data_IF_966679956836
#
_entry.id   IF_966679956836
#
_cell.length_a   1.000
_cell.length_b   1.000
_cell.length_c   1.000
_cell.angle_alpha   90.00
_cell.angle_beta   90.00
_cell.angle_gamma   90.00
#
_symmetry.space_group_name_H-M   'P 1'
#
loop_
_entity.id
_entity.type
_entity.pdbx_description
1 polymer ?
#
# COMPACT_ATOMS: atom_id res chain seq x y z
N UNK A 1 11.94 -90.49 17.35
CA UNK A 1 10.84 -90.93 17.73
C UNK A 1 10.49 -89.55 18.60
N UNK A 2 9.47 -88.98 18.48
CA UNK A 2 8.40 -87.67 18.92
C UNK A 2 9.23 -86.18 18.13
N UNK A 3 8.17 -85.79 17.13
CA UNK A 3 6.72 -85.69 17.47
C UNK A 3 6.69 -83.85 17.65
N UNK A 4 6.83 -83.39 15.98
CA UNK A 4 6.57 -81.82 15.75
C UNK A 4 5.56 -80.85 16.74
N UNK A 5 5.58 -79.93 17.63
CA UNK A 5 4.22 -79.61 17.32
C UNK A 5 4.76 -78.08 17.35
N UNK A 6 3.44 -77.71 16.62
CA UNK A 6 2.95 -76.50 16.25
C UNK A 6 3.18 -75.41 16.81
N UNK A 7 4.00 -74.79 16.89
CA UNK A 7 4.05 -72.93 17.96
C UNK A 7 4.35 -72.10 16.51
N UNK A 8 2.95 -71.45 16.21
CA UNK A 8 2.71 -70.70 15.40
C UNK A 8 3.18 -69.33 15.99
N UNK A 9 4.21 -69.09 15.27
CA UNK A 9 4.99 -67.82 15.63
C UNK A 9 4.20 -66.47 15.25
N UNK A 10 3.18 -65.99 15.98
CA UNK A 10 2.15 -64.96 16.08
C UNK A 10 3.53 -63.60 15.73
N UNK A 11 3.72 -63.32 14.41
CA UNK A 11 4.60 -62.45 14.32
C UNK A 11 3.65 -61.16 14.94
N UNK A 12 4.23 -60.85 16.29
CA UNK A 12 3.86 -59.45 16.63
C UNK A 12 4.75 -58.43 16.38
N UNK A 13 4.36 -57.72 14.91
CA UNK A 13 4.85 -56.79 13.98
C UNK A 13 5.05 -55.62 15.63
N UNK A 14 6.06 -55.67 15.60
CA UNK A 14 6.06 -54.09 16.46
C UNK A 14 5.48 -52.98 15.82
N UNK A 15 4.07 -52.73 15.91
CA UNK A 15 3.60 -50.98 15.44
C UNK A 15 4.13 -50.57 16.29
N UNK A 16 5.41 -50.02 15.21
CA UNK A 16 6.12 -48.05 15.64
C UNK A 16 5.07 -47.92 16.32
N UNK A 17 5.31 -47.10 17.19
CA UNK A 17 3.76 -45.75 17.47
C UNK A 17 3.89 -44.87 16.73
N UNK A 18 3.25 -45.15 15.77
CA UNK A 18 2.34 -43.91 14.85
C UNK A 18 2.48 -42.73 16.58
N UNK A 19 3.44 -41.75 15.91
CA UNK A 19 3.73 -40.43 16.72
C UNK A 19 2.69 -40.04 15.66
N UNK A 20 1.23 -39.96 16.62
CA UNK A 20 0.57 -38.97 16.43
C UNK A 20 1.19 -37.61 15.98
N UNK A 21 1.10 -37.08 15.03
CA UNK A 21 1.78 -35.59 14.90
C UNK A 21 0.56 -34.88 15.93
N UNK A 22 0.31 -34.95 17.07
CA UNK A 22 -0.60 -33.72 17.83
C UNK A 22 0.15 -32.56 17.74
N UNK A 23 0.42 -31.64 17.28
CA UNK A 23 0.84 -30.85 16.78
C UNK A 23 1.06 -29.44 15.72
N UNK A 24 1.13 -28.86 15.66
CA UNK A 24 0.42 -27.77 14.88
C UNK A 24 1.91 -27.72 13.48
N UNK A 25 1.31 -27.80 12.14
CA UNK A 25 1.95 -27.24 11.36
C UNK A 25 2.62 -25.65 10.77
N UNK A 26 3.24 -25.54 11.64
CA UNK A 26 3.87 -23.91 11.65
C UNK A 26 4.83 -23.47 10.38
N UNK A 27 4.19 -22.91 9.76
CA UNK A 27 4.76 -22.04 8.12
C UNK A 27 5.51 -20.49 8.49
N UNK A 28 6.70 -20.89 8.62
CA UNK A 28 7.72 -19.41 8.98
C UNK A 28 8.05 -18.43 7.89
N UNK A 29 7.36 -17.54 7.30
CA UNK A 29 7.72 -16.60 6.31
C UNK A 29 8.72 -15.63 6.62
N UNK A 30 9.64 -14.98 5.71
CA UNK A 30 10.57 -14.05 6.19
C UNK A 30 10.54 -13.18 5.04
N UNK A 31 10.60 -12.02 5.42
CA UNK A 31 10.67 -10.79 4.11
C UNK A 31 11.94 -10.92 3.49
N UNK A 32 13.00 -11.34 3.23
CA UNK A 32 14.21 -12.00 2.80
C UNK A 32 14.87 -13.45 3.05
N UNK A 33 15.84 -13.65 2.46
CA UNK A 33 16.74 -14.88 2.41
C UNK A 33 17.17 -14.94 3.93
N UNK A 34 16.65 -16.12 4.62
CA UNK A 34 16.91 -16.57 5.83
C UNK A 34 17.05 -17.76 6.51
N UNK A 35 17.29 -18.03 7.50
CA UNK A 35 17.62 -19.71 8.08
C UNK A 35 16.65 -19.25 9.38
N UNK A 36 15.37 -19.82 9.46
CA UNK A 36 14.79 -19.93 10.83
C UNK A 36 14.91 -21.10 11.39
N UNK A 37 14.98 -20.48 12.80
CA UNK A 37 15.03 -21.76 14.06
C UNK A 37 13.85 -21.44 14.88
N UNK A 38 13.43 -22.60 15.42
CA UNK A 38 12.25 -22.68 16.17
C UNK A 38 12.33 -23.27 17.05
N UNK A 39 12.59 -23.39 18.44
CA UNK A 39 12.72 -23.87 19.88
C UNK A 39 14.13 -24.50 19.71
N UNK A 40 14.88 -24.16 19.03
CA UNK A 40 16.16 -24.56 18.78
C UNK A 40 16.51 -25.34 17.57
N UNK A 41 15.71 -25.82 16.99
CA UNK A 41 15.50 -26.90 15.87
C UNK A 41 15.12 -25.91 14.78
N UNK A 42 15.73 -26.52 13.49
CA UNK A 42 15.86 -26.23 11.82
C UNK A 42 14.65 -27.13 11.42
N UNK A 43 13.54 -25.83 10.93
CA UNK A 43 12.63 -26.62 10.06
C UNK A 43 12.87 -26.67 8.39
N UNK A 44 11.82 -27.97 8.11
CA UNK A 44 12.06 -28.13 6.59
C UNK A 44 11.99 -26.43 5.44
N UNK A 45 13.14 -26.76 4.73
CA UNK A 45 13.05 -25.34 3.93
C UNK A 45 12.23 -25.58 2.84
N UNK A 46 11.13 -25.10 2.61
CA UNK A 46 10.26 -25.19 1.44
C UNK A 46 10.81 -24.08 0.37
N UNK A 47 10.86 -22.92 0.78
CA UNK A 47 11.93 -22.13 -0.30
C UNK A 47 12.81 -20.97 0.00
N UNK A 48 13.45 -19.87 -0.44
CA UNK A 48 14.23 -19.06 0.34
C UNK A 48 14.09 -18.36 1.40
N UNK A 49 12.61 -18.07 1.74
CA UNK A 49 11.85 -16.92 2.81
C UNK A 49 10.73 -17.83 3.58
N UNK A 50 10.50 -19.07 3.14
CA UNK A 50 9.73 -20.04 3.68
C UNK A 50 9.87 -21.30 4.54
N UNK A 51 10.01 -21.35 5.29
CA UNK A 51 10.49 -22.57 6.80
C UNK A 51 8.87 -23.73 6.90
N UNK A 52 9.13 -24.49 7.16
CA UNK A 52 7.83 -25.54 7.66
C UNK A 52 8.12 -26.08 9.08
N UNK A 53 7.57 -26.62 9.93
CA UNK A 53 7.81 -27.39 11.22
C UNK A 53 6.53 -27.75 11.03
N UNK A 54 6.82 -29.30 11.50
CA UNK A 54 5.69 -29.73 11.93
C UNK A 54 5.63 -30.72 13.46
N UNK A 55 4.60 -30.99 14.09
CA UNK A 55 4.55 -31.10 15.17
C UNK A 55 4.43 -30.07 16.45
N UNK A 56 4.62 -28.84 16.15
CA UNK A 56 4.64 -27.71 16.79
C UNK A 56 3.39 -27.88 17.80
N UNK A 57 4.16 -27.82 19.53
CA UNK A 57 2.45 -27.58 20.50
C UNK A 57 2.34 -26.23 20.55
N UNK A 58 1.34 -25.83 20.89
CA UNK A 58 0.56 -24.95 21.31
C UNK A 58 0.98 -24.27 21.91
N UNK A 59 1.09 -22.70 22.28
CA UNK A 59 1.82 -21.67 23.08
C UNK A 59 3.01 -21.31 22.63
N UNK A 60 3.36 -19.79 23.56
CA UNK A 60 4.47 -19.21 23.25
C UNK A 60 5.91 -19.91 23.10
N UNK A 61 6.72 -19.88 21.72
CA UNK A 61 7.62 -20.23 21.17
C UNK A 61 8.49 -19.73 20.91
N UNK A 62 9.47 -20.07 20.94
CA UNK A 62 11.21 -19.06 20.84
C UNK A 62 11.30 -19.60 18.87
N UNK A 63 11.31 -18.38 18.73
CA UNK A 63 11.62 -18.34 17.13
C UNK A 63 12.87 -17.37 17.06
N UNK A 64 13.90 -17.71 15.74
CA UNK A 64 14.82 -17.19 15.51
C UNK A 64 15.40 -17.40 13.78
N UNK A 65 15.22 -15.90 13.52
CA UNK A 65 15.66 -16.21 11.93
C UNK A 65 17.58 -14.95 11.95
N UNK A 66 17.71 -15.95 11.07
CA UNK A 66 19.34 -15.12 10.58
C UNK A 66 19.51 -15.51 8.99
N UNK A 67 19.68 -14.36 8.58
CA UNK A 67 19.81 -13.71 7.39
C UNK A 67 20.60 -14.25 6.28
N UNK A 68 21.16 -13.88 5.36
CA UNK A 68 22.44 -14.04 4.59
C UNK A 68 23.33 -13.69 5.47
N UNK A 69 24.78 -14.15 5.27
CA UNK A 69 26.04 -14.11 6.47
C UNK A 69 25.94 -13.99 7.53
N UNK A 70 24.82 -14.42 8.43
CA UNK A 70 24.43 -15.09 9.86
C UNK A 70 24.22 -13.63 10.35
N UNK A 71 23.63 -12.80 9.80
CA UNK A 71 23.06 -11.66 10.29
C UNK A 71 21.81 -11.82 11.22
N UNK A 72 21.51 -11.35 12.44
CA UNK A 72 20.20 -11.70 12.95
C UNK A 72 19.11 -10.68 12.90
N UNK A 73 18.27 -11.04 12.54
CA UNK A 73 16.80 -10.93 11.70
C UNK A 73 15.86 -10.25 13.27
N UNK A 74 15.55 -11.41 13.69
CA UNK A 74 14.67 -11.73 14.34
C UNK A 74 15.22 -12.84 15.54
N UNK A 75 14.78 -12.46 16.65
CA UNK A 75 14.92 -13.49 17.98
C UNK A 75 13.39 -12.90 19.03
N UNK A 76 12.51 -13.91 19.20
CA UNK A 76 11.63 -13.81 19.80
C UNK A 76 10.70 -14.51 20.13
N UNK A 77 9.21 -14.98 20.80
CA UNK A 77 8.62 -15.68 20.74
C UNK A 77 7.27 -15.25 19.90
N UNK A 78 6.75 -16.44 19.72
CA UNK A 78 5.68 -16.64 18.98
C UNK A 78 4.46 -17.08 19.16
N UNK A 79 3.24 -16.45 19.52
CA UNK A 79 2.64 -17.46 20.45
C UNK A 79 1.54 -18.20 19.45
N UNK A 80 1.56 -20.01 19.14
CA UNK A 80 1.40 -20.65 18.42
C UNK A 80 -0.12 -21.34 18.57
N UNK A 81 -0.86 -21.02 17.85
CA UNK A 81 -2.43 -21.29 17.94
C UNK A 81 -3.07 -22.58 18.09
N UNK A 82 -3.86 -23.02 18.82
CA UNK A 82 -3.94 -24.77 18.69
C UNK A 82 -5.52 -25.06 17.52
N UNK A 83 -4.42 -24.92 16.50
CA UNK A 83 -4.86 -25.50 15.08
C UNK A 83 -4.07 -25.87 14.26
N UNK A 84 -4.56 -26.96 13.39
CA UNK A 84 -4.14 -27.43 12.96
C UNK A 84 -2.95 -27.34 11.98
N UNK A 85 -2.91 -26.24 11.29
CA UNK A 85 -2.04 -24.55 10.84
C UNK A 85 -1.98 -23.70 11.23
N UNK A 86 -0.64 -23.15 11.33
CA UNK A 86 -0.78 -21.73 11.74
C UNK A 86 0.87 -20.84 10.71
N UNK A 87 0.46 -19.69 10.48
CA UNK A 87 1.30 -19.28 9.49
C UNK A 87 2.34 -18.17 10.48
N UNK A 88 3.38 -18.29 11.13
CA UNK A 88 3.96 -16.60 11.51
C UNK A 88 5.18 -16.07 10.39
N UNK A 89 4.50 -15.02 10.53
CA UNK A 89 5.25 -13.93 9.94
C UNK A 89 6.45 -13.41 10.23
N UNK A 90 7.82 -13.24 10.37
CA UNK A 90 8.84 -12.25 10.70
C UNK A 90 8.59 -10.95 10.01
N UNK A 91 8.53 -10.28 10.07
CA UNK A 91 8.57 -8.87 9.61
C UNK A 91 9.75 -8.27 10.43
N UNK A 92 10.69 -7.32 9.06
CA UNK A 92 11.38 -6.65 9.41
C UNK A 92 11.20 -5.86 10.42
N UNK A 93 12.41 -5.70 11.54
CA UNK A 93 12.19 -4.76 12.54
C UNK A 93 11.81 -5.63 13.83
N UNK A 94 12.44 -6.71 14.14
CA UNK A 94 12.27 -8.05 15.36
C UNK A 94 10.84 -7.91 15.68
N UNK A 95 9.81 -8.35 14.43
CA UNK A 95 7.77 -8.32 14.88
C UNK A 95 8.03 -9.53 14.55
N UNK A 96 7.57 -10.64 15.29
CA UNK A 96 6.47 -12.00 15.07
C UNK A 96 5.28 -11.55 14.78
N UNK A 97 4.43 -12.22 13.81
CA UNK A 97 3.18 -11.84 13.65
C UNK A 97 2.32 -13.48 12.91
N UNK A 98 1.59 -13.92 14.44
CA UNK A 98 1.26 -14.84 13.95
C UNK A 98 -0.82 -15.21 13.24
N UNK A 99 -0.79 -15.70 12.10
CA UNK A 99 -1.96 -15.83 11.58
C UNK A 99 -2.29 -17.05 11.84
N UNK A 100 -3.95 -17.13 12.06
CA UNK A 100 -4.69 -18.34 11.97
C UNK A 100 -4.86 -18.69 10.58
N UNK A 101 -4.73 -19.54 10.37
CA UNK A 101 -5.44 -20.29 8.42
C UNK A 101 -6.34 -21.10 8.49
N UNK A 102 -7.45 -20.59 8.09
CA UNK A 102 -8.41 -21.27 8.57
C UNK A 102 -8.49 -22.56 7.01
N UNK A 103 -8.22 -23.28 7.20
CA UNK A 103 -8.76 -24.38 6.07
C UNK A 103 -9.97 -24.88 5.85
N UNK A 104 -10.82 -24.46 4.92
CA UNK A 104 -12.05 -24.73 4.51
C UNK A 104 -11.79 -25.12 3.19
N UNK A 105 -12.02 -26.19 2.77
CA UNK A 105 -11.48 -27.13 1.86
C UNK A 105 -13.05 -27.05 0.77
N UNK A 106 -13.00 -27.29 -0.67
CA UNK A 106 -13.84 -27.03 -1.39
C UNK A 106 -14.96 -27.75 -1.34
N UNK A 107 -15.96 -27.58 -0.91
CA UNK A 107 -17.30 -28.94 -1.32
C UNK A 107 -18.49 -28.54 -1.83
N UNK A 108 -19.00 -28.77 -2.93
CA UNK A 108 -20.24 -28.51 -3.63
C UNK A 108 -21.59 -27.44 -2.43
N UNK A 109 -22.30 -26.77 -3.19
CA UNK A 109 -23.52 -26.20 -2.75
C UNK A 109 -24.91 -27.31 -3.08
N UNK A 110 -24.96 -27.83 -1.62
CA UNK A 110 -26.47 -28.82 -1.81
C UNK A 110 -27.46 -28.28 -0.88
N UNK A 111 -28.55 -27.29 -1.37
CA UNK A 111 -29.63 -26.56 -1.22
C UNK A 111 -30.74 -27.99 -1.52
N UNK A 112 -31.27 -29.09 -0.25
CA UNK A 112 -32.05 -29.57 -0.18
C UNK A 112 -32.30 -29.38 1.55
N UNK A 113 -33.53 -28.65 0.93
CA UNK A 113 -34.70 -28.12 2.50
C UNK A 113 -34.49 -29.90 4.11
N UNK A 114 -35.14 -29.37 4.65
CA UNK A 114 -36.28 -29.99 5.81
C UNK A 114 -35.54 -31.11 6.68
N UNK A 115 -35.57 -30.33 7.29
CA UNK A 115 -35.94 -30.90 9.28
C UNK A 115 -35.63 -31.10 10.50
N UNK A 116 -35.81 -29.74 10.89
CA UNK A 116 -35.20 -29.64 12.26
C UNK A 116 -36.02 -30.57 13.24
N UNK A 117 -35.34 -31.73 13.45
CA UNK A 117 -35.12 -31.89 15.32
C UNK A 117 -34.41 -31.07 16.17
N UNK A 118 -35.31 -31.02 17.06
CA UNK A 118 -35.37 -30.06 18.31
C UNK A 118 -34.20 -31.27 19.08
N UNK A 119 -33.08 -30.48 19.38
CA UNK A 119 -32.29 -31.05 20.44
C UNK A 119 -32.29 -29.49 21.36
N UNK A 120 -32.54 -29.74 23.12
CA UNK A 120 -32.61 -28.59 23.80
C UNK A 120 -31.26 -28.49 24.74
N UNK A 121 -30.59 -27.39 24.23
CA UNK A 121 -29.20 -27.19 25.21
C UNK A 121 -27.80 -26.51 24.54
N UNK A 122 -28.03 -25.15 24.17
CA UNK A 122 -26.70 -24.52 24.16
C UNK A 122 -26.54 -23.20 23.96
N UNK A 123 -26.33 -22.21 25.11
CA UNK A 123 -26.03 -20.65 25.14
C UNK A 123 -25.54 -20.31 23.68
N UNK A 124 -26.70 -19.17 23.60
CA UNK A 124 -26.88 -18.49 22.88
C UNK A 124 -25.85 -17.70 22.41
N UNK A 125 -24.59 -17.54 21.31
CA UNK A 125 -23.80 -16.70 21.33
C UNK A 125 -24.28 -16.13 20.04
N UNK A 126 -24.92 -15.29 19.87
CA UNK A 126 -25.17 -14.01 18.71
C UNK A 126 -23.90 -13.70 18.01
N UNK A 127 -24.29 -14.13 16.36
CA UNK A 127 -23.06 -14.10 15.99
C UNK A 127 -22.89 -12.76 15.31
N UNK A 128 -21.44 -12.47 15.67
CA UNK A 128 -20.66 -11.39 15.25
C UNK A 128 -21.37 -11.01 14.02
N UNK A 129 -22.05 -9.92 13.03
CA UNK A 129 -21.67 -9.84 11.71
C UNK A 129 -20.75 -9.33 11.29
N UNK A 130 -20.91 -9.90 9.57
CA UNK A 130 -19.39 -10.02 8.69
C UNK A 130 -19.08 -8.88 9.03
N UNK A 131 -17.45 -8.93 8.34
CA UNK A 131 -17.03 -7.23 8.67
C UNK A 131 -17.51 -6.61 7.61
N UNK A 132 -17.69 -5.33 7.40
CA UNK A 132 -17.87 -4.71 6.00
C UNK A 132 -17.40 -4.74 5.18
N UNK A 133 -17.28 -4.87 3.99
CA UNK A 133 -16.62 -5.16 2.85
C UNK A 133 -15.68 -4.05 2.96
N UNK A 134 -14.08 -4.11 2.13
CA UNK A 134 -13.01 -3.67 2.03
C UNK A 134 -14.37 -2.15 1.10
N UNK A 135 -14.05 -1.03 1.72
CA UNK A 135 -14.64 0.01 1.21
C UNK A 135 -13.57 0.37 -0.33
N UNK A 136 -14.71 0.72 -1.13
CA UNK A 136 -14.18 0.64 -2.56
C UNK A 136 -14.12 2.45 -2.55
N UNK A 137 -13.95 3.34 -1.66
CA UNK A 137 -14.23 4.71 -1.79
C UNK A 137 -12.64 4.93 -2.44
N UNK A 138 -13.05 5.76 -3.21
CA UNK A 138 -11.28 6.36 -3.85
C UNK A 138 -10.93 7.34 -3.40
N UNK A 139 -9.28 7.54 -3.67
CA UNK A 139 -8.16 8.16 -2.42
C UNK A 139 -7.66 8.92 -3.23
N UNK A 140 -7.19 10.38 -2.87
CA UNK A 140 -5.89 11.15 -3.28
C UNK A 140 -4.84 10.27 -2.50
N UNK A 141 -3.39 10.22 -3.76
CA UNK A 141 -2.55 9.59 -3.10
C UNK A 141 -1.20 11.42 -3.43
N UNK A 142 -0.29 11.57 -1.98
CA UNK A 142 0.82 12.57 -2.75
C UNK A 142 1.62 11.74 -2.38
N UNK A 143 2.72 11.62 -3.47
CA UNK A 143 3.80 11.24 -3.42
C UNK A 143 5.39 12.28 -3.13
N UNK A 144 5.99 12.25 -2.32
CA UNK A 144 6.77 12.96 -1.95
C UNK A 144 8.38 12.21 -2.06
N UNK A 145 9.49 12.96 -2.78
CA UNK A 145 11.25 12.45 -2.92
C UNK A 145 12.15 13.14 -2.08
N UNK A 146 13.21 12.91 -1.93
CA UNK A 146 13.81 13.46 -1.07
C UNK A 146 14.80 14.58 -2.34
N UNK A 147 14.83 14.26 -3.44
CA UNK A 147 15.19 15.33 -4.18
C UNK A 147 14.11 15.30 -5.64
N UNK A 148 14.59 16.37 -6.59
CA UNK A 148 13.60 16.37 -7.98
C UNK A 148 13.68 14.84 -8.77
N UNK A 149 12.53 14.73 -8.72
CA UNK A 149 12.01 13.68 -9.10
C UNK A 149 10.63 13.47 -10.02
N UNK A 150 10.55 12.65 -11.26
CA UNK A 150 9.48 11.93 -11.58
C UNK A 150 8.91 11.17 -11.01
N UNK A 151 7.46 11.07 -10.61
CA UNK A 151 6.73 9.90 -10.33
C UNK A 151 5.53 9.20 -10.90
N UNK A 152 5.62 7.63 -10.73
CA UNK A 152 4.49 7.09 -11.53
C UNK A 152 4.08 6.19 -10.21
N UNK A 153 2.62 6.31 -10.64
CA UNK A 153 1.36 4.99 -9.72
C UNK A 153 0.87 4.07 -9.99
N UNK A 154 0.78 3.01 -10.26
CA UNK A 154 0.64 1.73 -10.96
C UNK A 154 0.67 2.61 -12.78
N UNK A 155 1.79 2.61 -12.73
CA UNK A 155 2.05 2.97 -14.33
C UNK A 155 1.62 4.05 -14.75
N UNK A 156 0.77 5.00 -13.96
CA UNK A 156 0.08 6.60 -14.36
C UNK A 156 1.36 7.58 -13.48
N UNK A 157 1.18 8.59 -14.54
CA UNK A 157 2.32 10.00 -14.05
C UNK A 157 1.11 10.91 -13.73
N UNK A 158 1.52 10.46 -11.72
CA UNK A 158 0.87 11.80 -11.66
C UNK A 158 0.92 13.14 -11.69
N UNK A 159 0.09 13.92 -11.46
CA UNK A 159 -0.19 15.50 -11.52
C UNK A 159 0.83 15.97 -10.27
N UNK A 160 2.04 17.26 -11.38
CA UNK A 160 3.29 17.62 -10.26
C UNK A 160 2.33 18.72 -9.63
N UNK A 161 2.70 18.58 -8.16
CA UNK A 161 2.42 19.50 -7.24
C UNK A 161 3.92 20.36 -7.04
N UNK A 162 5.05 19.98 -6.93
CA UNK A 162 6.59 20.95 -6.51
C UNK A 162 7.55 19.99 -7.20
N UNK A 163 8.63 20.31 -7.27
CA UNK A 163 9.87 19.51 -8.00
C UNK A 163 9.91 18.45 -7.42
N UNK A 164 9.32 17.77 -5.99
CA UNK A 164 9.81 16.78 -5.57
C UNK A 164 8.26 16.67 -5.32
N UNK A 165 6.94 16.64 -4.92
CA UNK A 165 5.99 16.26 -4.75
C UNK A 165 4.54 15.73 -5.91
N UNK A 166 4.30 14.48 -6.14
CA UNK A 166 3.09 14.02 -6.92
C UNK A 166 2.04 14.05 -6.15
N UNK A 167 0.53 14.19 -7.10
CA UNK A 167 -0.47 13.85 -6.95
C UNK A 167 -1.56 12.85 -7.68
N UNK A 168 -1.87 12.21 -7.00
CA UNK A 168 -2.80 11.11 -7.97
C UNK A 168 -4.00 11.30 -7.04
N UNK A 169 -5.28 11.06 -8.39
CA UNK A 169 -6.39 11.74 -7.61
C UNK A 169 -7.17 9.75 -8.37
N UNK A 170 -8.45 9.89 -7.49
CA UNK A 170 -9.07 8.44 -8.04
C UNK A 170 -8.35 7.25 -8.21
N UNK A 171 -7.12 7.14 -6.92
CA UNK A 171 -7.06 6.38 -7.00
C UNK A 171 -7.10 5.28 -5.91
N UNK A 172 -7.61 3.75 -6.54
CA UNK A 172 -8.20 2.89 -6.02
C UNK A 172 -7.54 2.19 -4.57
N UNK A 173 -8.28 1.80 -3.70
CA UNK A 173 -7.48 1.77 -2.50
C UNK A 173 -6.84 0.06 -2.89
N UNK A 174 -5.72 -0.13 -1.69
CA UNK A 174 -5.16 -1.07 -1.54
C UNK A 174 -4.06 -0.98 -1.88
N UNK A 175 -3.25 -2.24 -2.40
CA UNK A 175 -2.03 -1.98 -3.17
C UNK A 175 -1.66 -1.69 -3.94
N UNK A 176 -0.83 -0.32 -4.22
CA UNK A 176 -0.31 -0.23 -5.11
C UNK A 176 1.07 0.16 -5.68
N UNK A 177 1.40 -0.23 -6.72
CA UNK A 177 2.95 0.08 -6.89
C UNK A 177 3.34 1.56 -7.45
N UNK A 178 4.48 2.44 -6.46
CA UNK A 178 4.78 3.43 -6.87
C UNK A 178 6.20 3.19 -6.88
N UNK A 179 6.65 4.19 -8.28
CA UNK A 179 7.83 4.27 -8.74
C UNK A 179 8.42 5.76 -9.03
N UNK A 180 9.91 5.59 -8.48
CA UNK A 180 10.31 7.24 -8.78
C UNK A 180 11.21 7.43 -9.41
N UNK A 181 11.33 7.89 -10.24
CA UNK A 181 13.16 8.30 -10.69
C UNK A 181 13.63 9.68 -10.79
N UNK A 182 15.10 10.29 -10.35
CA UNK A 182 15.36 11.08 -10.22
C UNK A 182 15.68 12.03 -11.74
N UNK A 183 15.30 13.58 -11.29
CA UNK A 183 15.22 14.02 -13.00
C UNK A 183 16.37 14.45 -13.67
N UNK A 184 17.57 13.95 -12.86
CA UNK A 184 18.79 14.20 -13.00
C UNK A 184 19.28 12.25 -13.28
N UNK A 185 19.97 12.31 -14.44
CA UNK A 185 20.57 11.14 -14.77
C UNK A 185 19.59 9.98 -14.60
N UNK A 186 18.37 10.48 -14.31
CA UNK A 186 17.38 9.23 -14.55
C UNK A 186 17.58 7.93 -13.44
N UNK A 187 17.86 8.25 -12.54
CA UNK A 187 18.36 6.95 -11.41
C UNK A 187 17.56 6.62 -10.95
N UNK A 188 16.38 5.39 -10.98
CA UNK A 188 15.91 5.07 -9.99
C UNK A 188 15.86 5.02 -8.78
N UNK A 189 15.02 6.12 -8.17
CA UNK A 189 14.96 6.39 -6.10
C UNK A 189 14.19 5.14 -5.60
N UNK A 190 12.99 5.15 -6.02
CA UNK A 190 12.45 3.63 -5.34
C UNK A 190 11.44 3.23 -6.64
N UNK A 191 11.41 2.19 -6.23
CA UNK A 191 9.87 1.12 -6.69
C UNK A 191 9.84 0.04 -5.53
N UNK A 192 8.43 0.37 -5.38
CA UNK A 192 7.77 -0.31 -3.59
C UNK A 192 5.99 -0.78 -4.27
N UNK A 193 6.01 -1.46 -3.39
CA UNK A 193 3.85 -1.44 -2.98
C UNK A 193 3.64 -1.00 -1.71
N UNK A 194 2.95 0.40 -1.87
CA UNK A 194 2.52 0.91 -0.66
C UNK A 194 0.60 0.75 -0.65
N UNK A 195 0.12 0.52 0.12
CA UNK A 195 -1.17 0.32 0.65
C UNK A 195 -1.69 1.59 0.94
N UNK A 196 -3.05 1.64 0.02
CA UNK A 196 -3.88 2.97 -0.41
C UNK A 196 -4.91 2.71 0.63
N UNK A 197 -4.94 3.80 2.10
CA UNK A 197 -6.36 3.31 2.88
C UNK A 197 -7.64 4.12 1.89
N UNK A 198 -8.61 3.15 2.20
CA UNK A 198 -9.53 4.01 1.30
C UNK A 198 -10.33 5.36 1.73
N UNK A 199 -10.98 6.70 1.14
CA UNK A 199 -11.54 7.43 1.03
C UNK A 199 -10.08 8.50 1.85
N UNK A 200 -9.09 8.39 1.68
CA UNK A 200 -8.25 9.30 2.51
C UNK A 200 -7.70 9.96 1.31
N UNK A 201 -6.72 11.22 1.64
CA UNK A 201 -5.67 11.80 1.04
C UNK A 201 -5.02 11.40 1.85
N UNK A 202 -3.47 10.38 0.96
CA UNK A 202 -2.51 9.81 2.26
C UNK A 202 -1.06 10.47 1.42
N UNK A 203 -0.23 10.74 2.13
CA UNK A 203 1.03 11.24 1.88
C UNK A 203 2.00 9.88 1.91
N UNK A 204 3.00 10.02 1.39
CA UNK A 204 4.24 9.43 0.97
C UNK A 204 5.29 9.32 0.92
N UNK A 205 6.14 9.55 1.25
CA UNK A 205 7.57 9.84 1.03
C UNK A 205 8.84 8.76 0.92
N UNK A 206 9.03 8.81 -0.27
CA UNK A 206 10.22 8.03 -0.89
C UNK A 206 11.58 8.20 0.56
N UNK A 207 12.12 6.89 1.20
CA UNK A 207 13.54 7.56 1.47
C UNK A 207 14.86 6.90 0.49
N UNK A 208 16.00 7.25 1.07
CA UNK A 208 16.89 6.95 0.55
C UNK A 208 17.53 5.64 0.31
N UNK A 209 17.08 4.47 0.72
CA UNK A 209 17.01 3.17 0.98
C UNK A 209 16.11 2.71 -0.25
N UNK A 210 15.13 3.52 -1.02
CA UNK A 210 14.62 3.47 -2.18
C UNK A 210 12.80 2.51 -1.65
N UNK A 211 13.00 2.70 -0.22
CA UNK A 211 11.15 2.26 0.30
C UNK A 211 10.38 3.60 -0.20
N UNK A 212 9.26 3.28 0.28
CA UNK A 212 8.27 4.58 -0.38
C UNK A 212 7.04 4.30 1.35
N UNK A 213 7.06 5.12 1.83
CA UNK A 213 6.26 5.50 3.43
C UNK A 213 5.21 6.14 3.52
N UNK A 214 4.16 5.46 4.12
CA UNK A 214 3.23 6.43 4.20
C UNK A 214 3.34 7.40 5.75
N UNK A 215 3.53 8.74 5.61
CA UNK A 215 4.11 9.62 6.07
C UNK A 215 2.62 10.62 7.43
N UNK A 216 1.14 10.40 6.19
CA UNK A 216 0.30 10.85 7.06
C UNK A 216 -0.79 10.82 5.88
N UNK A 217 -2.05 10.25 7.07
CA UNK A 217 -3.13 10.02 6.14
C UNK A 217 -4.27 11.34 6.87
N UNK A 218 -5.50 11.53 5.89
CA UNK A 218 -6.53 12.18 6.77
C UNK A 218 -7.75 11.41 5.51
N UNK A 219 -8.75 11.55 6.20
CA UNK A 219 -10.24 11.59 5.36
C UNK A 219 -10.41 12.43 4.82
N UNK A 220 -10.76 12.66 3.46
CA UNK A 220 -11.26 13.29 2.52
C UNK A 220 -12.19 14.38 2.81
N UNK A 221 -13.49 13.35 3.60
CA UNK A 221 -14.09 14.18 4.32
C UNK A 221 -14.04 15.27 5.47
N UNK A 222 -13.53 14.86 6.04
CA UNK A 222 -12.46 16.21 6.91
C UNK A 222 -11.99 17.05 6.39
N UNK A 223 -11.01 16.55 5.12
CA UNK A 223 -9.83 17.61 4.50
C UNK A 223 -10.82 18.64 3.63
N UNK A 224 -12.29 17.95 3.39
CA UNK A 224 -13.70 19.04 2.72
C UNK A 224 -14.03 19.91 3.40
N UNK A 225 -14.24 19.18 4.83
CA UNK A 225 -15.13 20.23 6.04
C UNK A 225 -13.78 21.25 6.58
N UNK A 226 -12.72 21.22 6.53
CA UNK A 226 -11.77 22.18 6.23
C UNK A 226 -11.41 22.75 5.42
N UNK A 227 -11.35 22.27 4.43
CA UNK A 227 -11.82 23.45 3.49
C UNK A 227 -12.52 24.56 2.92
N UNK A 228 -13.58 23.65 3.36
CA UNK A 228 -15.19 24.63 3.53
C UNK A 228 -15.06 25.88 5.20
N UNK A 229 -14.36 25.17 6.04
CA UNK A 229 -14.56 26.24 7.23
C UNK A 229 -13.22 27.24 6.76
N UNK A 230 -12.42 27.35 5.98
CA UNK A 230 -11.30 28.28 5.59
C UNK A 230 -11.58 28.86 4.24
N UNK A 231 -12.90 28.34 3.74
CA UNK A 231 -13.43 29.48 2.84
C UNK A 231 -12.74 29.23 1.23
N UNK A 232 -12.31 28.00 1.32
CA UNK A 232 -11.73 27.41 0.23
C UNK A 232 -12.24 26.71 -0.81
N UNK A 233 -14.00 26.41 -0.24
CA UNK A 233 -14.71 25.74 -1.27
C UNK A 233 -15.42 25.78 -2.51
N UNK A 234 -15.02 27.26 -2.99
CA UNK A 234 -14.97 27.92 -4.37
C UNK A 234 -13.77 28.50 -5.05
N UNK A 235 -12.56 27.67 -4.35
CA UNK A 235 -11.36 27.71 -4.78
C UNK A 235 -11.35 26.96 -6.59
N UNK A 236 -10.62 27.52 -7.08
CA UNK A 236 -9.98 26.61 -8.80
C UNK A 236 -8.57 26.17 -8.23
N UNK A 237 -8.71 25.72 -10.02
CA UNK A 237 -7.01 25.27 -10.42
C UNK A 237 -7.12 25.79 -11.64
N UNK A 238 -5.47 26.01 -11.54
CA UNK A 238 -4.94 26.72 -13.10
C UNK A 238 -3.99 25.79 -13.12
N UNK A 239 -4.40 25.36 -14.49
CA UNK A 239 -2.97 24.40 -15.46
C UNK A 239 -2.19 25.17 -16.71
N UNK A 240 -0.96 25.41 -15.98
CA UNK A 240 -0.55 26.53 -17.08
C UNK A 240 0.28 25.50 -17.82
N UNK A 241 0.57 25.91 -18.84
CA UNK A 241 1.18 24.77 -19.69
C UNK A 241 1.92 25.75 -20.74
N UNK A 242 3.53 25.69 -20.47
CA UNK A 242 4.75 26.71 -21.18
C UNK A 242 5.24 26.05 -22.29
N UNK A 243 4.75 26.32 -23.44
CA UNK A 243 6.00 25.77 -24.58
C UNK A 243 7.48 25.45 -24.67
N UNK A 244 7.73 26.37 -23.48
CA UNK A 244 8.91 26.45 -23.23
C UNK A 244 9.53 26.62 -21.81
N UNK A 245 10.67 26.51 -21.49
CA UNK A 245 10.98 26.31 -19.97
C UNK A 245 10.51 27.83 -19.39
N UNK A 246 9.88 28.12 -18.60
CA UNK A 246 9.25 29.26 -17.99
C UNK A 246 9.65 29.31 -16.48
N UNK A 247 8.76 30.32 -15.66
CA UNK A 247 8.71 30.56 -14.55
C UNK A 247 6.83 31.05 -13.96
N UNK A 248 6.30 30.53 -13.25
CA UNK A 248 4.97 30.97 -13.67
C UNK A 248 5.28 32.02 -11.86
N UNK A 249 4.23 32.88 -11.76
CA UNK A 249 3.39 33.74 -10.99
C UNK A 249 1.78 34.44 -11.04
N UNK A 250 1.61 34.22 -10.00
CA UNK A 250 0.10 34.45 -9.78
C UNK A 250 -0.24 35.61 -8.72
N UNK A 251 -0.61 36.78 -9.02
CA UNK A 251 -1.15 37.66 -8.31
C UNK A 251 0.25 38.43 -7.08
N UNK A 252 1.91 38.17 -8.44
CA UNK A 252 2.70 38.68 -7.95
C UNK A 252 4.07 37.39 -6.99
N UNK A 253 2.68 36.46 -6.51
CA UNK A 253 3.90 35.06 -5.68
C UNK A 253 4.17 33.93 -6.87
N UNK A 254 5.49 33.80 -6.59
CA UNK A 254 6.22 32.79 -7.07
C UNK A 254 4.89 31.20 -6.87
N UNK A 255 4.62 30.74 -8.38
CA UNK A 255 3.53 29.56 -7.95
C UNK A 255 4.05 28.23 -9.16
N UNK A 256 5.19 27.38 -8.35
CA UNK A 256 5.88 26.73 -9.87
C UNK A 256 7.46 26.80 -9.90
N UNK A 257 7.64 25.95 -10.14
CA UNK A 257 9.35 25.66 -10.35
C UNK A 257 9.90 26.56 -11.10
N UNK A 258 11.50 26.60 -10.72
CA UNK A 258 11.91 27.43 -12.08
C UNK A 258 12.05 26.77 -13.11
N UNK A 259 11.66 27.33 -14.34
CA UNK A 259 12.49 27.17 -15.39
C UNK A 259 11.66 25.53 -16.44
N UNK A 260 10.60 24.98 -15.25
CA UNK A 260 10.32 24.46 -15.56
C UNK A 260 9.20 24.37 -17.02
N UNK A 261 8.24 23.52 -17.77
CA UNK A 261 7.34 23.68 -18.74
C UNK A 261 5.94 23.92 -18.49
N UNK A 262 6.04 24.77 -17.36
CA UNK A 262 4.58 25.61 -16.09
C UNK A 262 4.32 24.78 -15.52
N UNK A 263 3.19 25.01 -14.53
CA UNK A 263 2.86 24.27 -13.58
C UNK A 263 1.14 24.22 -13.00
N UNK A 264 0.79 23.37 -11.60
CA UNK A 264 -0.32 23.47 -12.02
C UNK A 264 -0.46 24.41 -9.91
N UNK A 265 -1.40 25.56 -10.39
CA UNK A 265 -1.74 26.53 -9.06
C UNK A 265 -3.04 25.44 -8.25
N UNK A 266 -3.37 26.02 -7.06
CA UNK A 266 -4.13 25.21 -6.08
C UNK A 266 -5.15 26.46 -5.43
N UNK A 267 -6.02 26.32 -5.46
CA UNK A 267 -6.34 27.40 -4.53
C UNK A 267 -7.00 28.57 -4.63
N UNK A 268 -6.78 28.58 -5.94
CA UNK A 268 -7.01 29.87 -7.09
C UNK A 268 -8.19 30.71 -6.33
N UNK A 269 -8.47 31.70 -5.46
CA UNK A 269 -9.79 32.14 -5.04
C UNK A 269 -10.26 32.67 -6.74
N UNK A 270 -11.26 32.71 -6.86
CA UNK A 270 -12.63 33.28 -7.82
C UNK A 270 -12.39 34.64 -7.98
N UNK A 271 -12.43 35.15 -9.55
CA UNK A 271 -12.38 36.72 -9.95
C UNK A 271 -11.12 37.01 -10.27
N UNK A 272 -10.84 38.27 -10.71
CA UNK A 272 -9.77 38.76 -11.28
C UNK A 272 -8.40 38.65 -10.89
N UNK A 273 -7.66 37.64 -11.65
CA UNK A 273 -6.04 37.22 -10.81
C UNK A 273 -5.04 37.85 -11.92
N UNK A 274 -3.78 38.23 -11.82
CA UNK A 274 -3.03 38.89 -12.30
C UNK A 274 -2.09 37.16 -12.58
N UNK A 275 -1.95 36.66 -13.69
CA UNK A 275 -1.08 35.53 -14.32
C UNK A 275 0.03 35.96 -14.57
N UNK A 276 1.29 36.00 -14.24
CA UNK A 276 2.27 36.18 -14.97
C UNK A 276 3.70 35.14 -15.61
N UNK A 277 3.92 35.27 -16.84
CA UNK A 277 5.09 34.08 -17.01
C UNK A 277 5.96 34.47 -17.71
N UNK A 278 7.48 33.80 -17.49
CA UNK A 278 9.01 34.48 -17.34
C UNK A 278 9.79 33.23 -18.72
N UNK A 279 9.93 33.84 -19.52
CA UNK A 279 10.26 32.62 -20.00
C UNK A 279 11.88 32.29 -20.07
N UNK A 280 12.34 31.41 -19.39
CA UNK A 280 13.91 31.20 -18.96
C UNK A 280 15.21 31.74 -19.91
N UNK A 281 14.98 30.93 -21.39
CA UNK A 281 15.53 31.40 -22.39
C UNK A 281 14.58 33.42 -23.32
N UNK A 282 15.49 34.42 -23.35
CA UNK A 282 15.50 35.67 -23.86
C UNK A 282 14.77 36.41 -22.37
N UNK A 283 14.16 35.67 -21.46
CA UNK A 283 13.62 36.57 -20.38
C UNK A 283 12.91 37.43 -20.56
N UNK A 284 11.62 36.90 -21.61
CA UNK A 284 10.73 37.44 -22.23
C UNK A 284 9.63 37.52 -20.74
N UNK A 285 8.78 38.70 -20.07
CA UNK A 285 7.91 38.43 -19.17
C UNK A 285 6.84 38.32 -20.00
N UNK A 286 5.67 37.62 -19.90
CA UNK A 286 4.23 37.94 -20.38
C UNK A 286 3.38 38.16 -19.27
N UNK A 287 1.94 38.86 -19.09
CA UNK A 287 1.35 38.84 -18.20
C UNK A 287 -0.60 39.08 -18.98
N UNK A 288 -1.30 38.44 -18.47
CA UNK A 288 -2.31 38.69 -18.26
C UNK A 288 -3.40 38.28 -17.45
N UNK A 289 -4.12 39.58 -17.28
CA UNK A 289 -5.37 39.13 -16.29
C UNK A 289 -6.07 38.57 -16.61
N UNK A 290 -6.74 37.01 -15.79
CA UNK A 290 -7.45 36.65 -15.94
C UNK A 290 -8.83 37.13 -15.11
N UNK A 291 -10.02 36.23 -15.35
CA UNK A 291 -11.20 35.95 -14.80
C UNK A 291 -10.78 34.63 -14.34
N UNK A 292 -10.92 34.59 -13.18
CA UNK A 292 -11.22 33.19 -12.78
C UNK A 292 -12.46 32.34 -11.78
N UNK A 293 -13.16 31.47 -12.58
CA UNK A 293 -14.14 30.98 -12.36
C UNK A 293 -14.22 30.23 -10.64
N UNK A 294 -15.16 30.10 -10.52
CA UNK A 294 -15.20 29.43 -8.96
C UNK A 294 -15.20 27.97 -9.11
N UNK A 295 -15.10 27.18 -8.61
CA UNK A 295 -15.02 25.83 -8.70
C UNK A 295 -15.08 24.99 -10.07
N UNK A 296 -14.00 26.13 -10.43
CA UNK A 296 -13.50 25.36 -11.92
C UNK A 296 -11.81 25.24 -12.08
N UNK A 297 -11.20 24.62 -13.45
CA UNK A 297 -10.00 23.95 -13.88
C UNK A 297 -9.83 24.70 -15.12
N UNK A 298 -8.98 25.68 -14.94
CA UNK A 298 -8.55 26.68 -15.94
C UNK A 298 -7.13 25.77 -17.04
N UNK A 299 -7.01 26.18 -17.86
CA UNK A 299 -6.06 25.36 -18.49
C UNK A 299 -5.61 26.14 -19.76
N UNK A 300 -4.37 26.84 -19.43
CA UNK A 300 -3.73 27.62 -19.85
C UNK A 300 -2.80 27.51 -20.68
N UNK A 301 -2.12 27.54 -21.51
CA UNK A 301 -1.24 27.40 -22.44
C UNK A 301 -0.53 29.17 -22.47
N UNK A 302 0.97 28.86 -22.33
CA UNK A 302 1.98 30.40 -22.11
C UNK A 302 3.09 29.94 -23.66
N UNK A 303 2.92 30.93 -24.60
CA UNK A 303 4.39 30.89 -25.46
C UNK A 303 4.41 32.17 -25.59
N UNK A 304 6.01 32.55 -26.21
CA UNK A 304 6.56 33.58 -26.30
C UNK A 304 5.98 34.37 -27.59
N UNK A 305 5.44 33.92 -28.58
CA UNK A 305 4.87 34.24 -29.56
C UNK A 305 3.40 34.77 -29.62
N UNK A 306 2.01 33.76 -29.20
CA UNK A 306 1.02 33.76 -28.89
C UNK A 306 0.91 34.64 -27.40
N UNK A 307 1.72 34.98 -26.53
CA UNK A 307 1.27 35.19 -25.05
C UNK A 307 0.68 34.17 -24.40
N UNK A 308 -0.08 34.43 -23.28
CA UNK A 308 -0.98 33.51 -22.31
C UNK A 308 -2.21 33.35 -22.98
N UNK A 309 -2.93 32.50 -23.29
CA UNK A 309 -4.28 31.49 -23.55
C UNK A 309 -4.86 30.93 -22.55
N UNK A 310 -6.27 30.75 -22.55
CA UNK A 310 -7.06 29.96 -21.70
C UNK A 310 -7.29 29.33 -22.80
N UNK A 311 -7.16 28.04 -22.38
CA UNK A 311 -7.57 26.80 -23.61
C UNK A 311 -8.75 25.96 -23.61
N UNK A 312 -9.17 25.83 -22.38
CA UNK A 312 -10.22 25.34 -21.58
C UNK A 312 -10.66 25.62 -20.25
N UNK A 313 -11.66 25.35 -19.98
CA UNK A 313 -12.32 25.58 -18.51
C UNK A 313 -13.11 24.57 -18.16
N UNK A 314 -13.07 24.04 -16.93
CA UNK A 314 -13.61 22.98 -16.73
C UNK A 314 -14.41 22.99 -15.40
N UNK A 315 -15.46 22.43 -14.64
CA UNK A 315 -15.92 22.59 -13.78
C UNK A 315 -15.45 21.32 -12.86
N UNK A 316 -15.03 21.98 -11.44
CA UNK A 316 -14.08 20.99 -10.32
C UNK A 316 -15.44 20.05 -9.50
N UNK A 317 -15.28 18.78 -10.44
CA UNK A 317 -16.12 17.61 -9.79
C UNK A 317 -16.94 16.90 -10.98
N UNK A 318 -16.26 17.73 -11.97
CA UNK A 318 -17.28 16.70 -13.39
C UNK A 318 -15.78 15.90 -13.71
N UNK A 319 -16.09 14.55 -12.93
CA UNK A 319 -15.30 13.10 -13.62
C UNK A 319 -16.70 12.16 -13.15
#
# INVERSE_FOLDING_TARGET
MALRDVFLSLALSLSAPAFAQEGVTVSVRCTETCTVVFDGKRGRRVNEALWEFQGITPGARRVEATGVLGRPLVSGFADIPDTALATVYLVSNQRIVVRKESTTSPGTPEWVEGTARVAPGGTEKTPSPPPPPPSTAKSVALVSCLEACTVMLDERRGTRRDERTWEFRDVEPGKRRVEGTADLLNRKLFASYVDVPAGTEATYQGDSKGRVILTKHRALADIKEAREQAGLADTSRLHVRCLKSCEVTLDGARKGEAGGSGGLIQDVKPGRRELAVTFTLGKQQRRVTLDVPSRSEVFITASEGGGLQVTNTRPLGAE
#
